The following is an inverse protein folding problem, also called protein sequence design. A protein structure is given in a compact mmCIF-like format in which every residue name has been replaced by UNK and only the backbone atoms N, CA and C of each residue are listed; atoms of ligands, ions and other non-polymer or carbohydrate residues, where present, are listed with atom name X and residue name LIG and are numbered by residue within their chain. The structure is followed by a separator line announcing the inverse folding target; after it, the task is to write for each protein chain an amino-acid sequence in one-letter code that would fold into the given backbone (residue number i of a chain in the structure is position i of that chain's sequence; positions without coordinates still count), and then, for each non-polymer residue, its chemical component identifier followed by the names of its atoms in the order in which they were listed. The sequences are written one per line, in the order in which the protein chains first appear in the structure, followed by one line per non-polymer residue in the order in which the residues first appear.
data_IF_303638441765
#
_entry.id   IF_303638441765
#
_cell.length_a   1.000
_cell.length_b   1.000
_cell.length_c   1.000
_cell.angle_alpha   90.00
_cell.angle_beta   90.00
_cell.angle_gamma   90.00
#
_symmetry.space_group_name_H-M   'P 1'
#
loop_
_entity.id
_entity.type
_entity.pdbx_description
1 polymer ?
#
# COMPACT_ATOMS: atom_id res chain seq x y z
N UNK A 1 -1.93 2.82 9.60
CA UNK A 1 -0.41 2.16 9.94
C UNK A 1 -0.02 2.10 11.85
N UNK A 2 -0.88 1.00 11.77
CA UNK A 2 -0.75 0.19 12.87
C UNK A 2 0.42 0.10 13.52
N UNK A 3 1.25 0.56 14.62
CA UNK A 3 2.20 -0.04 14.88
C UNK A 3 1.98 -1.67 15.78
N UNK A 4 2.82 -2.51 14.96
CA UNK A 4 3.37 -3.86 15.63
C UNK A 4 4.72 -3.68 16.58
N UNK A 5 4.76 -3.91 17.61
CA UNK A 5 5.65 -3.10 19.06
C UNK A 5 6.71 -4.66 18.19
N UNK A 6 7.76 -4.13 18.15
CA UNK A 6 8.72 -5.10 17.33
C UNK A 6 9.81 -5.42 18.87
N UNK A 7 9.72 -6.46 19.21
CA UNK A 7 10.50 -6.98 20.08
C UNK A 7 11.84 -7.35 20.18
N UNK A 8 12.86 -6.30 20.05
CA UNK A 8 14.81 -5.83 19.75
C UNK A 8 14.73 -6.74 20.51
N UNK A 9 14.64 -7.04 22.12
CA UNK A 9 15.68 -8.02 22.99
C UNK A 9 15.35 -9.55 22.37
N UNK A 10 13.83 -10.14 22.29
CA UNK A 10 13.39 -11.70 21.96
C UNK A 10 14.28 -11.59 20.75
N UNK A 11 14.40 -10.77 19.13
CA UNK A 11 15.23 -10.85 18.40
C UNK A 11 16.42 -11.04 18.38
N UNK A 12 17.19 -10.45 18.60
CA UNK A 12 18.38 -10.17 19.27
C UNK A 12 18.69 -11.47 19.59
N UNK A 13 18.22 -12.03 20.71
CA UNK A 13 18.60 -13.07 21.54
C UNK A 13 18.17 -14.44 21.08
N UNK A 14 17.65 -14.29 19.40
CA UNK A 14 17.47 -15.36 19.12
C UNK A 14 18.66 -15.97 17.61
N UNK A 15 18.83 -14.73 17.28
CA UNK A 15 20.32 -14.07 16.39
C UNK A 15 21.43 -14.78 17.04
N UNK A 16 21.39 -14.61 18.12
CA UNK A 16 22.88 -15.20 19.20
C UNK A 16 22.62 -16.35 19.28
N UNK A 17 21.36 -17.65 19.88
CA UNK A 17 21.22 -18.54 19.64
C UNK A 17 21.63 -19.46 18.57
N UNK A 18 21.68 -19.01 17.48
CA UNK A 18 21.81 -19.05 15.99
C UNK A 18 23.03 -19.65 15.68
N UNK A 19 24.02 -18.66 16.45
CA UNK A 19 25.56 -18.29 16.30
C UNK A 19 25.64 -17.25 15.92
N UNK A 20 24.69 -16.04 15.49
CA UNK A 20 25.18 -14.40 15.22
C UNK A 20 25.92 -13.81 15.94
N UNK A 21 27.34 -13.46 15.97
CA UNK A 21 27.85 -12.43 16.87
C UNK A 21 27.02 -11.53 17.10
N UNK A 22 27.19 -11.04 18.26
CA UNK A 22 26.57 -9.87 18.90
C UNK A 22 26.43 -8.32 18.19
N UNK A 23 27.55 -8.21 17.59
CA UNK A 23 27.73 -7.13 16.59
C UNK A 23 26.61 -7.07 15.44
N UNK A 24 26.84 -8.38 14.98
CA UNK A 24 25.72 -8.27 14.04
C UNK A 24 24.56 -8.54 14.26
N UNK A 25 24.23 -8.98 15.31
CA UNK A 25 22.62 -9.15 15.74
C UNK A 25 21.93 -7.89 16.61
N UNK A 26 22.91 -7.23 16.70
CA UNK A 26 22.58 -5.64 16.88
C UNK A 26 22.58 -5.02 15.63
N UNK A 27 23.52 -5.12 14.65
CA UNK A 27 22.97 -4.00 13.45
C UNK A 27 21.95 -4.57 12.39
N UNK A 28 21.80 -6.26 12.90
CA UNK A 28 20.45 -6.61 12.01
C UNK A 28 19.42 -5.59 13.15
N UNK A 29 19.27 -5.65 14.40
CA UNK A 29 17.99 -5.34 15.16
C UNK A 29 18.20 -3.29 14.58
N UNK A 30 19.14 -2.81 14.23
CA UNK A 30 18.88 -1.46 14.23
C UNK A 30 18.70 -1.03 12.65
N UNK A 31 18.69 -2.05 11.87
CA UNK A 31 18.84 -2.11 10.69
C UNK A 31 16.91 -2.07 10.60
N UNK A 32 15.91 -2.97 11.36
CA UNK A 32 14.97 -3.84 11.27
C UNK A 32 13.80 -2.30 12.23
N UNK A 33 14.68 -1.75 13.34
CA UNK A 33 14.13 -0.72 13.84
C UNK A 33 13.53 0.49 13.09
N UNK A 34 14.42 0.68 11.90
CA UNK A 34 14.34 1.92 11.56
C UNK A 34 13.54 1.26 9.53
N UNK A 35 13.27 0.36 9.62
CA UNK A 35 13.00 -0.16 8.27
C UNK A 35 10.62 -0.14 8.60
N UNK A 36 10.07 1.07 8.24
CA UNK A 36 8.88 1.34 7.61
C UNK A 36 8.52 -0.25 6.74
N UNK A 37 7.53 -1.11 7.51
CA UNK A 37 7.24 -2.24 7.51
C UNK A 37 5.54 -2.29 7.14
N UNK A 38 5.24 -2.12 5.82
CA UNK A 38 3.54 -2.23 5.38
C UNK A 38 3.14 -3.37 5.77
N UNK A 39 2.06 -3.02 6.64
CA UNK A 39 1.32 -4.35 7.12
C UNK A 39 0.59 -4.63 5.84
N UNK A 40 0.37 -6.11 5.76
CA UNK A 40 -1.09 -6.24 5.13
C UNK A 40 -1.85 -5.50 4.86
N UNK A 41 -2.61 -5.18 6.25
CA UNK A 41 -3.67 -4.46 6.63
C UNK A 41 -3.41 -3.09 5.57
N UNK A 42 -2.11 -2.40 5.44
CA UNK A 42 -1.82 -1.55 4.99
C UNK A 42 -2.01 -1.78 3.38
N UNK A 43 -1.45 -2.73 2.68
CA UNK A 43 -1.60 -3.02 1.48
C UNK A 43 -2.96 -2.91 1.02
N UNK A 44 -3.89 -3.75 1.63
CA UNK A 44 -4.90 -3.81 1.50
C UNK A 44 -6.10 -2.64 1.60
N UNK A 45 -5.08 -1.52 2.22
CA UNK A 45 -6.15 -0.54 2.17
C UNK A 45 -5.49 0.52 1.32
N UNK A 46 -4.47 0.19 0.69
CA UNK A 46 -3.93 1.23 -0.65
C UNK A 46 -4.70 0.24 -1.91
N UNK A 47 -4.88 -0.93 -1.78
CA UNK A 47 -5.77 -1.00 -2.90
C UNK A 47 -7.21 -0.96 -3.58
N UNK A 48 -7.66 -1.20 -1.91
CA UNK A 48 -9.02 -0.87 -2.19
C UNK A 48 -9.16 0.73 -2.52
N UNK A 49 -8.11 1.93 -2.00
CA UNK A 49 -8.17 3.00 -2.58
C UNK A 49 -7.95 3.21 -3.99
N UNK A 50 -6.75 2.56 -4.44
CA UNK A 50 -6.27 2.60 -5.87
C UNK A 50 -7.83 2.11 -6.48
N UNK A 51 -8.03 0.98 -5.67
CA UNK A 51 -9.38 0.60 -6.99
C UNK A 51 -10.78 1.50 -7.13
N UNK A 52 -10.67 1.77 -5.99
CA UNK A 52 -12.11 3.40 -5.82
C UNK A 52 -11.60 3.91 -6.31
N UNK A 53 -10.65 5.04 -6.33
CA UNK A 53 -10.04 5.93 -7.85
C UNK A 53 -10.19 5.63 -9.11
N UNK A 54 -9.83 4.17 -9.25
CA UNK A 54 -9.84 4.02 -10.89
C UNK A 54 -11.24 3.81 -11.40
N UNK A 55 -12.45 3.59 -10.39
CA UNK A 55 -13.51 2.95 -10.92
C UNK A 55 -13.90 4.52 -10.86
N UNK A 56 -14.17 5.66 -9.97
CA UNK A 56 -14.64 6.40 -9.86
C UNK A 56 -14.19 7.49 -11.30
N UNK A 57 -12.70 7.38 -11.64
CA UNK A 57 -12.21 7.56 -12.67
C UNK A 57 -13.03 7.08 -13.88
N UNK A 58 -13.18 5.70 -13.88
CA UNK A 58 -13.57 5.28 -15.25
C UNK A 58 -15.42 5.15 -15.43
N UNK A 59 -16.29 5.47 -14.60
CA UNK A 59 -17.11 6.21 -14.51
C UNK A 59 -17.43 7.44 -14.73
N UNK A 60 -16.58 8.98 -14.42
CA UNK A 60 -16.67 9.97 -15.12
C UNK A 60 -16.52 10.02 -16.34
N UNK A 61 -15.47 9.37 -16.90
CA UNK A 61 -15.19 9.14 -18.21
C UNK A 61 -16.33 8.70 -18.90
N UNK A 62 -16.68 7.53 -18.89
CA UNK A 62 -17.92 6.76 -19.38
C UNK A 62 -18.92 7.78 -19.41
N UNK A 63 -18.69 8.75 -18.68
CA UNK A 63 -20.39 9.42 -18.58
C UNK A 63 -20.12 11.04 -19.22
N UNK A 64 -18.85 11.29 -19.54
CA UNK A 64 -18.42 12.53 -20.50
C UNK A 64 -18.62 11.88 -21.85
N UNK A 65 -18.51 10.47 -22.10
CA UNK A 65 -18.11 9.90 -23.53
C UNK A 65 -20.25 9.85 -23.94
N UNK A 66 -20.56 9.47 -22.56
CA UNK A 66 -22.32 9.24 -23.48
C UNK A 66 -22.88 10.36 -23.45
N UNK A 67 -22.57 11.98 -22.63
CA UNK A 67 -23.18 13.53 -22.95
C UNK A 67 -22.70 13.59 -24.55
N UNK A 68 -21.14 13.59 -24.93
CA UNK A 68 -20.25 13.78 -26.27
C UNK A 68 -21.70 13.05 -27.22
N UNK A 69 -21.52 12.00 -27.12
CA UNK A 69 -22.77 11.13 -27.89
C UNK A 69 -24.06 11.65 -27.94
N UNK A 70 -24.77 11.65 -26.64
CA UNK A 70 -26.17 12.44 -26.58
C UNK A 70 -26.26 13.92 -27.57
N UNK A 71 -24.65 14.90 -27.74
CA UNK A 71 -25.25 16.33 -27.76
C UNK A 71 -24.60 16.26 -29.81
N UNK A 72 -23.82 15.51 -29.78
CA UNK A 72 -23.50 14.78 -30.80
C UNK A 72 -24.92 14.29 -32.10
N UNK A 73 -26.00 13.56 -30.96
CA UNK A 73 -26.96 13.09 -32.02
C UNK A 73 -28.04 14.42 -32.00
N UNK A 74 -28.06 14.62 -30.87
CA UNK A 74 -28.79 16.05 -30.65
C UNK A 74 -28.64 17.22 -31.96
N UNK A 75 -27.67 17.46 -32.32
CA UNK A 75 -26.73 18.20 -33.44
C UNK A 75 -27.08 18.16 -34.73
N UNK A 76 -26.94 16.68 -34.85
CA UNK A 76 -27.21 16.14 -36.26
C UNK A 76 -28.32 15.35 -36.52
N UNK A 77 -29.39 15.54 -35.55
CA UNK A 77 -30.71 16.10 -36.07
C UNK A 77 -31.87 17.04 -36.21
N UNK A 78 -30.61 18.41 -36.04
CA UNK A 78 -31.39 19.63 -36.41
C UNK A 78 -30.91 19.45 -37.91
#
# INVERSE_FOLDING_TARGET
MTAIPFDTHEFVGTLRKAGVGEQAAVAHKNALINAAFATKADLNEMEHRVIAKVAVMLSVHALAQAALVVGLIELLSQ
#
